data_IF_779705657487
#
_entry.id   IF_779705657487
#
_cell.length_a   1.000
_cell.length_b   1.000
_cell.length_c   1.000
_cell.angle_alpha   90.00
_cell.angle_beta   90.00
_cell.angle_gamma   90.00
#
_symmetry.space_group_name_H-M   'P 1'
#
loop_
_entity.id
_entity.type
_entity.pdbx_description
1 polymer ?
#
# COMPACT_ATOMS: atom_id res chain seq x y z
N UNK A 1 -22.05 -30.07 4.01
CA UNK A 1 -22.19 -29.04 3.56
C UNK A 1 -21.85 -27.89 4.44
N UNK A 2 -20.67 -26.97 4.68
CA UNK A 2 -20.46 -26.31 5.27
C UNK A 2 -19.11 -25.46 4.45
N UNK A 3 -19.92 -24.78 3.86
CA UNK A 3 -19.78 -23.61 2.93
C UNK A 3 -18.05 -22.29 3.91
N UNK A 4 -17.60 -22.75 2.78
CA UNK A 4 -16.26 -21.41 2.61
C UNK A 4 -15.11 -21.10 3.17
N UNK A 5 -14.46 -21.33 3.61
CA UNK A 5 -12.67 -21.48 4.17
C UNK A 5 -11.84 -20.07 3.03
N UNK A 6 -13.02 -19.33 2.70
CA UNK A 6 -12.29 -17.41 2.30
C UNK A 6 -11.88 -16.94 2.98
N UNK A 7 -10.87 -17.03 4.00
CA UNK A 7 -10.43 -15.95 4.75
C UNK A 7 -10.58 -14.51 3.57
N UNK A 8 -11.22 -13.59 3.65
CA UNK A 8 -10.96 -12.41 2.86
C UNK A 8 -9.47 -12.03 3.53
N UNK A 9 -8.40 -11.82 2.05
CA UNK A 9 -7.57 -11.16 2.15
C UNK A 9 -7.94 -9.83 1.82
N UNK A 10 -8.25 -9.21 3.57
CA UNK A 10 -8.71 -7.79 3.36
C UNK A 10 -7.27 -7.09 3.05
N UNK A 11 -6.97 -6.89 1.70
CA UNK A 11 -6.33 -6.01 1.39
C UNK A 11 -6.71 -4.57 1.79
N UNK A 12 -5.73 -4.15 3.24
CA UNK A 12 -6.40 -3.29 4.13
C UNK A 12 -5.37 -1.96 3.64
N UNK A 13 -6.41 -1.45 2.16
CA UNK A 13 -5.82 0.44 1.96
C UNK A 13 -5.48 1.09 3.37
N UNK A 14 -4.14 1.06 3.64
CA UNK A 14 -3.99 2.26 5.01
C UNK A 14 -4.20 3.86 4.35
N UNK A 15 -4.94 4.38 5.20
CA UNK A 15 -4.53 6.26 5.08
C UNK A 15 -4.61 6.83 5.84
N UNK A 16 -3.03 7.28 5.55
CA UNK A 16 -2.59 7.99 6.20
C UNK A 16 -2.32 9.59 6.35
N UNK A 17 -2.47 10.54 7.14
CA UNK A 17 -2.22 11.95 6.57
C UNK A 17 -0.89 12.43 7.52
N UNK A 18 -0.24 12.94 6.25
CA UNK A 18 1.12 13.64 6.33
C UNK A 18 1.17 15.32 6.12
N UNK A 19 1.67 16.17 7.21
CA UNK A 19 1.97 17.43 7.04
C UNK A 19 3.61 17.52 6.31
N UNK A 20 3.22 17.37 5.16
CA UNK A 20 4.50 17.83 4.03
C UNK A 20 5.51 16.33 4.34
N UNK A 21 5.91 16.64 3.17
CA UNK A 21 7.50 15.17 2.80
C UNK A 21 7.50 14.84 1.64
N UNK A 22 7.71 13.62 1.12
CA UNK A 22 8.32 12.82 -0.13
C UNK A 22 7.29 11.70 -0.05
N UNK A 23 6.73 11.69 -1.16
CA UNK A 23 5.56 10.16 -1.38
C UNK A 23 6.78 9.00 -1.17
N UNK A 24 8.92 9.03 -1.64
CA UNK A 24 9.70 8.21 -1.26
C UNK A 24 9.36 7.57 0.07
N UNK A 25 9.56 8.45 0.92
CA UNK A 25 9.79 8.40 2.29
C UNK A 25 8.40 7.75 2.90
N UNK A 26 7.56 8.25 2.83
CA UNK A 26 6.28 7.28 2.40
C UNK A 26 6.42 5.79 2.63
N UNK A 27 6.90 5.42 1.09
CA UNK A 27 6.99 4.41 0.33
C UNK A 27 8.19 3.98 0.89
N UNK A 28 9.03 4.01 1.85
CA UNK A 28 9.94 3.50 2.23
C UNK A 28 9.13 3.38 3.70
N UNK A 29 8.45 4.04 4.53
CA UNK A 29 8.26 3.58 5.29
C UNK A 29 7.08 2.60 5.81
N UNK A 30 5.81 2.46 4.60
CA UNK A 30 4.84 1.71 4.69
C UNK A 30 4.77 0.67 3.40
N UNK A 31 5.44 0.48 2.82
CA UNK A 31 5.70 -0.35 1.37
C UNK A 31 6.59 -0.91 1.92
N UNK A 32 8.39 -0.55 2.43
CA UNK A 32 9.15 -1.11 2.76
C UNK A 32 10.47 -0.19 1.25
N UNK A 33 10.14 0.19 0.41
CA UNK A 33 10.58 0.29 -0.25
C UNK A 33 10.32 2.12 -1.25
N UNK A 34 11.49 2.55 -0.81
CA UNK A 34 11.15 3.96 -1.48
C UNK A 34 10.67 4.24 -3.04
N UNK A 35 11.35 3.24 -4.12
CA UNK A 35 10.82 3.01 -5.40
C UNK A 35 9.34 3.20 -5.52
N UNK A 36 8.80 2.09 -4.51
CA UNK A 36 7.09 2.06 -4.89
C UNK A 36 6.10 3.60 -4.84
N UNK A 37 6.55 4.49 -4.55
CA UNK A 37 6.55 5.72 -4.19
C UNK A 37 5.57 6.68 -5.66
N UNK A 38 5.43 5.41 -6.46
CA UNK A 38 4.46 5.78 -7.84
C UNK A 38 3.44 5.15 -7.85
N UNK A 39 3.33 3.95 -6.96
CA UNK A 39 2.00 3.03 -6.44
C UNK A 39 1.16 3.60 -5.57
N UNK A 40 1.84 4.73 -4.66
CA UNK A 40 1.05 5.61 -3.83
C UNK A 40 0.27 6.81 -4.41
N UNK A 41 1.77 7.05 -5.42
CA UNK A 41 0.96 8.83 -6.26
C UNK A 41 -0.40 8.07 -7.54
N UNK A 42 -0.29 6.93 -8.15
CA UNK A 42 -1.23 6.71 -8.70
C UNK A 42 -2.29 6.39 -7.84
N UNK A 43 -2.14 5.30 -6.61
CA UNK A 43 -3.35 5.74 -6.28
C UNK A 43 -4.11 6.60 -5.42
N UNK A 44 -3.85 7.57 -5.57
CA UNK A 44 -4.17 8.84 -5.09
C UNK A 44 -4.21 9.80 -6.13
N UNK A 45 -4.20 9.71 -7.57
CA UNK A 45 -4.02 10.38 -8.56
C UNK A 45 -3.40 11.32 -7.86
N UNK A 46 -1.39 11.57 -8.15
CA UNK A 46 -0.91 12.21 -7.41
C UNK A 46 0.29 11.93 -9.15
N UNK A 47 0.96 13.22 -9.30
CA UNK A 47 2.10 13.29 -10.11
C UNK A 47 2.97 13.76 -9.38
N UNK A 48 3.03 14.46 -8.58
CA UNK A 48 3.69 15.30 -8.22
C UNK A 48 4.54 13.99 -6.51
N UNK A 49 5.73 14.14 -6.50
CA UNK A 49 6.42 13.19 -5.70
C UNK A 49 6.41 14.02 -4.42
N UNK A 50 6.43 14.93 -4.16
CA UNK A 50 6.32 16.40 -2.99
C UNK A 50 5.20 16.02 -2.31
N UNK A 51 5.26 16.04 -0.96
CA UNK A 51 3.96 16.48 -0.28
C UNK A 51 3.88 18.21 0.29
N UNK A 52 2.58 18.75 -0.61
CA UNK A 52 3.19 20.26 0.58
C UNK A 52 2.03 20.73 1.28
N UNK A 53 2.04 20.97 2.46
CA UNK A 53 1.27 20.86 3.45
C UNK A 53 0.41 19.98 3.90
N UNK A 54 -0.54 20.06 4.66
CA UNK A 54 -1.30 18.73 5.46
C UNK A 54 -2.11 17.94 3.89
N UNK A 55 -1.89 16.58 3.67
CA UNK A 55 -2.62 15.54 2.97
C UNK A 55 -2.35 14.26 3.12
N UNK A 56 -4.03 13.74 2.85
CA UNK A 56 -4.61 12.34 3.24
C UNK A 56 -3.95 11.69 1.85
N UNK A 57 -3.31 10.52 2.20
CA UNK A 57 -3.05 9.63 1.27
C UNK A 57 -3.20 8.13 1.47
N UNK A 58 -3.84 7.69 0.38
CA UNK A 58 -4.12 6.19 0.73
C UNK A 58 -3.02 5.72 -0.20
N UNK A 59 -2.30 4.60 0.69
CA UNK A 59 -1.36 3.65 1.06
C UNK A 59 -1.62 2.63 0.69
N UNK A 60 -1.79 1.98 -1.10
CA UNK A 60 -1.82 0.14 -0.99
C UNK A 60 -0.77 -0.32 -0.25
N UNK A 61 -1.29 -0.88 0.53
CA UNK A 61 -0.81 -2.48 0.79
C UNK A 61 -0.27 -3.21 -0.44
N UNK A 62 1.43 -3.20 -0.55
CA UNK A 62 1.36 -4.62 -1.38
C UNK A 62 1.02 -5.76 -0.23
N UNK A 63 0.03 -6.19 -0.61
CA UNK A 63 0.17 -7.36 -0.04
C UNK A 63 0.70 -8.50 -0.89
N UNK A 64 1.99 -8.77 -0.32
CA UNK A 64 2.55 -9.52 -0.96
C UNK A 64 1.81 -10.62 -0.54
N UNK A 65 0.46 -11.43 -0.78
CA UNK A 65 0.01 -12.55 -0.70
C UNK A 65 1.25 -13.29 -0.39
N UNK A 66 1.46 -13.53 0.60
CA UNK A 66 2.16 -14.84 1.40
C UNK A 66 0.50 -15.61 0.82
N UNK A 67 0.66 -16.16 -0.56
CA UNK A 67 0.42 -17.32 -1.02
C UNK A 67 1.28 -18.15 0.00
N UNK A 68 0.77 -18.77 1.23
CA UNK A 68 1.39 -19.41 1.93
C UNK A 68 1.63 -20.48 1.12
N UNK A 69 2.68 -21.27 0.96
CA UNK A 69 2.56 -21.97 -0.06
C UNK A 69 1.54 -23.16 -0.38
N UNK A 70 1.23 -23.18 -1.09
CA UNK A 70 1.46 -24.36 -2.40
C UNK A 70 2.28 -24.49 -3.27
N UNK A 71 3.15 -24.95 -2.58
CA UNK A 71 4.42 -25.46 -3.18
C UNK A 71 4.09 -27.19 -3.77
N UNK A 72 3.34 -26.94 -4.97
CA UNK A 72 2.60 -28.44 -5.75
C UNK A 72 4.07 -29.05 -5.41
N UNK A 73 3.91 -30.58 -4.88
CA UNK A 73 4.31 -31.92 -5.28
C UNK A 73 3.89 -32.99 -4.07
#
# INVERSE_FOLDING_TARGET
MADQSSIPTVATNRVVTVAGGDLFTLAAKYLGDATKWYQIAQANGLTDPMIVGLQTLVIPQSTTASNGGILGA
#
